data_IF_659508778988
#
_entry.id   IF_659508778988
#
_cell.length_a   1.000
_cell.length_b   1.000
_cell.length_c   1.000
_cell.angle_alpha   90.00
_cell.angle_beta   90.00
_cell.angle_gamma   90.00
#
_symmetry.space_group_name_H-M   'P 1'
#
loop_
_entity.id
_entity.type
_entity.pdbx_description
1 polymer ?
#
# COMPACT_ATOMS: atom_id res chain seq x y z
N UNK A 1 10.99 -4.83 -1.51
CA UNK A 1 9.48 -5.46 -1.89
C UNK A 1 8.60 -5.25 -0.61
N UNK A 2 9.64 -4.92 0.91
CA UNK A 2 8.95 -4.65 1.73
C UNK A 2 8.27 -3.32 1.89
N UNK A 3 9.13 -1.88 2.07
CA UNK A 3 8.72 -1.17 1.64
C UNK A 3 7.67 -1.06 0.15
N UNK A 4 7.52 -1.71 -0.75
CA UNK A 4 6.59 -1.14 -1.30
C UNK A 4 5.09 -1.60 -0.76
N UNK A 5 5.23 -2.74 -0.06
CA UNK A 5 4.15 -3.30 0.43
C UNK A 5 3.73 -2.44 1.66
N UNK A 6 4.22 -1.68 2.55
CA UNK A 6 3.93 -0.71 3.83
C UNK A 6 3.80 0.41 2.88
N UNK A 7 3.87 1.22 1.80
CA UNK A 7 3.56 2.04 1.24
C UNK A 7 2.62 2.11 0.47
N UNK A 8 2.06 0.99 -0.21
CA UNK A 8 0.64 0.83 -0.59
C UNK A 8 -0.18 0.51 0.42
N UNK A 9 -0.43 -0.26 1.54
CA UNK A 9 -1.31 -0.13 2.53
C UNK A 9 -0.88 1.16 3.19
N UNK A 10 -0.35 2.02 3.86
CA UNK A 10 -0.30 2.94 4.39
C UNK A 10 -0.81 4.23 3.31
N UNK A 11 -0.97 4.08 1.96
CA UNK A 11 -1.60 4.84 1.23
C UNK A 11 -3.32 4.23 1.19
N UNK A 12 -3.26 3.17 1.06
CA UNK A 12 -4.69 2.80 1.24
C UNK A 12 -5.29 3.31 2.38
N UNK A 13 -5.22 3.04 3.70
CA UNK A 13 -5.52 3.36 4.56
C UNK A 13 -6.11 4.38 4.99
N UNK A 14 -4.62 6.01 4.26
CA UNK A 14 -5.06 6.97 4.14
C UNK A 14 -6.25 7.95 3.26
N UNK A 15 -6.15 7.29 1.78
CA UNK A 15 -7.31 7.14 0.65
C UNK A 15 -7.94 6.94 1.73
N UNK A 16 -8.43 6.10 2.25
CA UNK A 16 -9.76 5.37 2.69
C UNK A 16 -10.54 6.04 3.95
N UNK A 17 -9.49 6.39 4.83
CA UNK A 17 -10.15 7.57 5.54
C UNK A 17 -10.26 9.27 5.40
N UNK A 18 -9.57 9.65 4.38
CA UNK A 18 -9.86 10.59 3.64
C UNK A 18 -11.29 10.64 2.84
N UNK A 19 -11.85 9.48 2.36
CA UNK A 19 -13.01 9.28 1.43
C UNK A 19 -14.13 8.95 2.38
N UNK A 20 -13.95 8.46 3.52
CA UNK A 20 -14.75 8.47 4.92
C UNK A 20 -14.92 9.56 5.27
N UNK A 21 -14.09 10.45 5.75
CA UNK A 21 -14.32 11.63 6.14
C UNK A 21 -15.05 12.87 4.91
N UNK A 22 -14.62 12.82 3.96
CA UNK A 22 -14.95 13.64 3.09
C UNK A 22 -16.42 13.55 2.62
N UNK A 23 -16.92 12.01 2.83
CA UNK A 23 -18.67 11.65 2.28
C UNK A 23 -19.19 12.29 3.66
N UNK A 24 -18.67 11.87 4.69
CA UNK A 24 -19.25 12.42 5.72
C UNK A 24 -19.92 13.67 5.88
N UNK A 25 -18.95 14.31 5.87
CA UNK A 25 -18.67 15.83 5.76
C UNK A 25 -19.52 16.73 4.93
N UNK A 26 -19.65 15.46 3.37
CA UNK A 26 -20.64 16.34 2.81
C UNK A 26 -22.21 15.85 2.58
N UNK A 27 -22.20 15.01 3.14
CA UNK A 27 -23.58 13.96 4.09
C UNK A 27 -24.03 15.02 5.10
N UNK A 28 -22.79 15.55 5.91
CA UNK A 28 -23.40 16.71 6.93
C UNK A 28 -23.98 18.40 6.63
N UNK A 29 -23.27 18.23 5.32
CA UNK A 29 -23.68 19.55 4.91
C UNK A 29 -24.48 19.89 4.36
N UNK A 30 -25.25 18.54 3.41
CA UNK A 30 -26.15 18.64 2.66
C UNK A 30 -27.40 18.47 3.99
N UNK A 31 -27.05 17.64 5.00
CA UNK A 31 -28.60 17.79 5.83
C UNK A 31 -29.09 19.16 6.53
N UNK A 32 -27.49 19.97 6.92
CA UNK A 32 -27.31 21.47 7.50
C UNK A 32 -27.94 22.29 6.74
N UNK A 33 -27.78 22.30 4.72
CA UNK A 33 -28.48 23.27 4.18
C UNK A 33 -29.83 23.00 3.71
N UNK A 34 -30.53 21.38 3.97
CA UNK A 34 -31.92 21.72 4.17
C UNK A 34 -32.35 21.46 5.31
N UNK A 35 -32.00 21.60 6.60
CA UNK A 35 -32.06 22.34 7.86
C UNK A 35 -32.66 23.99 7.70
N UNK A 36 -31.62 24.25 7.13
CA UNK A 36 -31.59 25.98 7.04
C UNK A 36 -32.76 26.15 6.16
N UNK A 37 -32.90 25.60 5.13
CA UNK A 37 -33.81 25.63 3.75
C UNK A 37 -35.10 25.38 4.95
N UNK A 38 -35.50 24.44 5.74
CA UNK A 38 -36.66 24.23 6.09
C UNK A 38 -36.92 25.67 7.54
N UNK A 39 -36.12 26.15 8.13
CA UNK A 39 -36.14 27.03 8.92
C UNK A 39 -36.52 28.01 8.35
N UNK A 40 -35.97 28.45 7.03
CA UNK A 40 -35.96 29.74 6.27
C UNK A 40 -37.36 29.46 5.34
N UNK A 41 -38.20 28.34 5.08
CA UNK A 41 -39.71 28.29 4.36
C UNK A 41 -40.89 28.08 5.41
N UNK A 42 -39.93 28.31 7.21
CA UNK A 42 -41.31 28.25 8.03
C UNK A 42 -42.01 29.77 8.31
N UNK A 43 -42.96 29.71 8.45
CA UNK A 43 -43.57 31.26 9.11
C UNK A 43 -44.56 30.68 10.12
N UNK A 44 -44.64 31.79 11.22
CA UNK A 44 -45.39 31.55 11.75
C UNK A 44 -47.13 32.60 11.59
N UNK A 45 -47.92 31.97 11.48
CA UNK A 45 -49.35 32.43 11.36
C UNK A 45 -50.20 32.95 12.60
N UNK A 46 -51.04 33.77 12.53
CA UNK A 46 -51.83 34.85 13.29
C UNK A 46 -52.03 34.10 14.23
N UNK A 47 -52.58 32.72 14.24
CA UNK A 47 -53.19 31.72 14.84
C UNK A 47 -51.86 30.76 15.81
N UNK A 48 -50.93 31.16 15.62
CA UNK A 48 -49.68 30.80 16.51
C UNK A 48 -49.28 29.56 16.39
N UNK A 49 -49.68 29.05 14.97
CA UNK A 49 -49.81 27.83 14.14
C UNK A 49 -48.02 28.35 13.37
N UNK A 50 -47.08 27.14 13.08
CA UNK A 50 -46.30 27.08 11.61
C UNK A 50 -47.11 26.22 11.01
N UNK A 51 -46.88 27.26 9.99
CA UNK A 51 -46.70 26.82 8.70
C UNK A 51 -45.48 26.58 7.82
N UNK A 52 -44.97 25.83 7.21
CA UNK A 52 -43.97 25.33 6.00
C UNK A 52 -44.81 26.08 4.84
N UNK A 53 -44.08 27.01 3.73
CA UNK A 53 -44.59 27.68 3.18
C UNK A 53 -44.35 27.33 1.76
N UNK A 54 -43.00 26.45 1.95
CA UNK A 54 -42.56 26.20 0.73
C UNK A 54 -41.99 24.59 0.58
N UNK A 55 -41.97 23.88 -0.29
CA UNK A 55 -41.33 22.75 -0.42
C UNK A 55 -40.55 22.45 0.00
N UNK A 56 -39.45 22.02 1.09
CA UNK A 56 -38.64 21.76 1.38
C UNK A 56 -37.73 20.78 0.00
N UNK A 57 -36.84 20.96 -0.60
CA UNK A 57 -36.51 21.44 -1.93
C UNK A 57 -36.22 19.35 -2.44
N UNK A 58 -36.15 18.18 -1.25
CA UNK A 58 -35.94 16.86 -2.01
C UNK A 58 -36.94 16.59 -2.10
N UNK A 59 -37.26 15.39 -3.18
CA UNK A 59 -38.37 14.82 -3.48
C UNK A 59 -38.50 13.53 -3.04
N UNK A 60 -37.71 12.84 -1.82
CA UNK A 60 -37.71 12.16 -0.83
C UNK A 60 -38.38 12.18 -0.09
N UNK A 61 -38.42 13.76 0.47
CA UNK A 61 -39.33 13.91 1.60
C UNK A 61 -41.17 13.69 1.34
N UNK A 62 -41.11 13.05 -0.30
CA UNK A 62 -42.25 12.79 -0.50
C UNK A 62 -42.83 11.27 0.04
N UNK A 63 -41.87 10.74 -0.14
CA UNK A 63 -41.69 9.17 -0.21
C UNK A 63 -41.60 8.36 0.95
N UNK A 64 -43.10 7.83 1.27
CA UNK A 64 -43.36 7.50 2.50
C UNK A 64 -41.95 6.42 2.73
N UNK A 65 -41.27 6.23 4.05
CA UNK A 65 -40.55 5.53 4.74
C UNK A 65 -38.89 5.59 3.60
N UNK A 66 -38.70 7.00 3.21
CA UNK A 66 -37.45 7.08 2.51
C UNK A 66 -36.20 7.02 3.31
N UNK A 67 -36.41 7.17 4.59
CA UNK A 67 -35.00 7.65 5.48
C UNK A 67 -34.91 8.57 5.69
N UNK A 68 -35.65 9.78 4.84
CA UNK A 68 -35.18 11.06 4.59
C UNK A 68 -36.09 11.66 5.03
N UNK A 69 -36.49 12.45 6.26
CA UNK A 69 -37.50 13.24 7.45
C UNK A 69 -36.82 14.22 7.94
N UNK A 70 -38.17 15.14 8.18
CA UNK A 70 -37.99 16.59 8.60
C UNK A 70 -39.16 16.56 9.48
N UNK A 71 -38.89 17.08 11.05
CA UNK A 71 -40.17 17.73 11.48
C UNK A 71 -39.69 18.56 12.35
N UNK A 72 -40.70 19.54 12.93
CA UNK A 72 -41.02 20.99 13.84
C UNK A 72 -42.07 20.65 15.07
N UNK A 73 -41.22 20.39 15.89
CA UNK A 73 -41.69 20.52 17.65
C UNK A 73 -42.30 21.93 18.23
N UNK A 74 -42.61 21.71 18.89
CA UNK A 74 -42.71 23.12 19.96
C UNK A 74 -42.64 21.48 21.71
N UNK A 75 -41.52 21.90 21.84
CA UNK A 75 -41.22 20.82 22.84
C UNK A 75 -41.77 19.56 22.43
N UNK A 76 -43.18 19.03 23.26
CA UNK A 76 -43.57 17.56 23.10
C UNK A 76 -44.22 17.59 21.93
N UNK A 77 -45.16 18.74 21.52
CA UNK A 77 -46.06 18.67 20.83
C UNK A 77 -45.25 18.40 19.13
N UNK A 78 -45.88 17.87 18.66
CA UNK A 78 -45.24 18.09 16.63
C UNK A 78 -46.59 19.32 16.00
N UNK A 79 -45.86 20.00 15.41
CA UNK A 79 -46.41 21.03 14.65
C UNK A 79 -46.60 20.73 13.22
N UNK A 80 -45.40 20.62 12.53
CA UNK A 80 -45.32 20.21 11.19
C UNK A 80 -44.12 18.89 10.79
N UNK A 81 -44.71 17.89 9.86
CA UNK A 81 -43.65 16.78 9.52
C UNK A 81 -43.71 17.07 8.16
N UNK A 82 -43.04 15.78 7.79
CA UNK A 82 -43.05 15.10 6.35
C UNK A 82 -43.81 14.49 5.96
N UNK A 83 -44.20 14.33 4.51
CA UNK A 83 -44.89 13.50 4.21
C UNK A 83 -44.51 11.90 4.43
N UNK A 84 -43.19 11.97 4.22
CA UNK A 84 -42.01 10.65 4.57
C UNK A 84 -42.58 10.10 5.52
N UNK A 85 -42.49 10.67 7.28
CA UNK A 85 -42.73 10.31 7.86
C UNK A 85 -43.70 9.36 8.16
N UNK A 86 -45.13 9.68 7.36
CA UNK A 86 -46.27 8.61 7.46
C UNK A 86 -46.81 8.51 8.63
N UNK A 87 -46.91 7.66 9.73
CA UNK A 87 -47.62 7.36 10.65
C UNK A 87 -46.09 7.72 12.20
N UNK A 88 -45.08 7.89 11.44
CA UNK A 88 -43.84 7.79 12.72
C UNK A 88 -43.82 9.58 13.38
N UNK A 89 -42.98 9.35 14.33
CA UNK A 89 -42.61 10.92 15.08
C UNK A 89 -41.04 10.22 15.82
N UNK A 90 -41.10 11.47 15.73
CA UNK A 90 -39.30 11.58 16.29
C UNK A 90 -39.90 12.52 17.77
N UNK A 91 -39.25 11.56 18.57
CA UNK A 91 -39.90 11.94 19.77
C UNK A 91 -38.51 13.07 20.27
N UNK A 92 -38.29 14.34 20.97
CA UNK A 92 -37.47 15.28 21.23
C UNK A 92 -36.23 14.41 22.64
N UNK A 93 -35.24 14.17 22.56
CA UNK A 93 -34.71 13.89 23.70
C UNK A 93 -33.86 15.61 23.91
N UNK A 94 -34.07 15.81 24.84
CA UNK A 94 -33.72 17.51 25.11
C UNK A 94 -31.81 17.22 25.81
N UNK A 95 -31.69 15.92 25.94
CA UNK A 95 -29.80 15.90 26.08
C UNK A 95 -29.25 16.20 24.67
N UNK A 96 -29.84 16.26 23.56
CA UNK A 96 -29.15 16.17 22.44
C UNK A 96 -29.41 17.42 21.83
N UNK A 97 -29.70 18.47 22.16
CA UNK A 97 -29.61 19.29 21.83
C UNK A 97 -28.14 20.27 21.88
N UNK A 98 -28.11 20.76 20.44
CA UNK A 98 -26.65 21.47 20.66
C UNK A 98 -25.56 20.25 19.88
N UNK A 99 -25.61 19.05 20.36
CA UNK A 99 -24.69 17.45 19.73
C UNK A 99 -25.19 17.01 18.93
N UNK A 100 -24.06 16.72 18.27
CA UNK A 100 -24.16 15.97 16.84
C UNK A 100 -24.59 14.78 17.07
N UNK A 101 -25.73 14.10 16.89
CA UNK A 101 -26.36 13.38 17.33
C UNK A 101 -25.86 12.31 16.41
N UNK A 102 -24.79 11.20 17.09
CA UNK A 102 -24.56 10.22 16.29
C UNK A 102 -25.69 9.20 16.25
N UNK A 103 -26.46 8.29 15.30
CA UNK A 103 -27.08 7.42 15.59
C UNK A 103 -27.88 7.24 16.54
N UNK A 104 -29.52 7.66 16.91
CA UNK A 104 -30.69 6.73 17.58
C UNK A 104 -31.64 6.32 16.16
N UNK A 105 -31.49 4.67 16.83
CA UNK A 105 -32.99 4.24 16.53
C UNK A 105 -33.90 4.81 17.58
N UNK A 106 -35.36 5.87 17.26
CA UNK A 106 -36.30 5.87 17.96
C UNK A 106 -37.31 6.07 17.32
N UNK A 107 -37.89 5.16 16.74
CA UNK A 107 -39.28 5.42 16.47
C UNK A 107 -40.22 5.23 17.37
N UNK A 108 -41.10 5.61 17.71
CA UNK A 108 -41.82 4.93 18.41
C UNK A 108 -43.45 4.92 18.00
N UNK A 109 -44.01 3.96 17.17
CA UNK A 109 -44.82 3.88 16.08
C UNK A 109 -45.35 2.77 16.50
N UNK A 110 -46.55 2.15 16.12
CA UNK A 110 -47.19 0.51 16.05
C UNK A 110 -46.45 -0.28 16.01
N UNK A 111 -46.52 -1.21 16.61
CA UNK A 111 -45.30 -2.59 16.61
C UNK A 111 -45.45 -3.68 15.50
N UNK A 112 -46.40 -3.24 14.48
CA UNK A 112 -46.15 -4.32 13.38
C UNK A 112 -45.36 -3.36 12.15
N UNK A 113 -45.46 -1.86 12.08
CA UNK A 113 -44.79 -1.35 11.20
C UNK A 113 -43.00 -0.97 11.39
N UNK A 114 -42.96 -0.76 12.56
CA UNK A 114 -41.33 -0.26 13.62
C UNK A 114 -40.31 -1.59 12.54
N UNK A 115 -40.73 -2.46 12.36
CA UNK A 115 -39.70 -3.76 11.95
C UNK A 115 -39.52 -3.13 10.43
N UNK A 116 -39.65 -2.15 9.88
CA UNK A 116 -39.08 -1.83 8.46
C UNK A 116 -38.33 -0.24 8.98
N UNK A 117 -38.57 0.27 9.66
CA UNK A 117 -37.49 1.27 9.96
C UNK A 117 -36.50 0.87 11.84
N UNK A 118 -36.64 0.01 11.96
CA UNK A 118 -35.47 -0.39 13.01
C UNK A 118 -33.81 -0.75 11.95
N UNK A 119 -34.26 -0.92 10.82
CA UNK A 119 -33.33 -1.63 9.66
C UNK A 119 -32.41 -0.11 8.84
N UNK A 120 -32.87 0.95 9.51
CA UNK A 120 -32.28 1.89 8.59
C UNK A 120 -31.22 3.05 9.62
N UNK A 121 -30.08 3.15 9.08
CA UNK A 121 -29.60 4.05 10.58
C UNK A 121 -29.64 5.39 9.68
N UNK A 122 -30.42 6.32 10.66
CA UNK A 122 -30.62 7.65 10.50
C UNK A 122 -29.55 8.42 10.83
N UNK A 123 -29.02 9.40 10.22
CA UNK A 123 -28.96 10.51 10.69
C UNK A 123 -29.32 11.73 10.63
N UNK A 124 -29.11 11.85 12.44
CA UNK A 124 -29.89 13.34 12.52
C UNK A 124 -29.50 14.57 13.22
N UNK A 125 -30.24 15.75 12.17
CA UNK A 125 -29.58 17.07 12.70
C UNK A 125 -30.91 17.68 13.53
N UNK A 126 -30.53 18.83 14.46
CA UNK A 126 -31.57 19.16 14.53
C UNK A 126 -31.25 20.44 15.82
N UNK A 127 -31.69 21.52 15.39
CA UNK A 127 -31.50 22.74 15.67
C UNK A 127 -32.57 23.95 16.55
N UNK A 128 -32.22 24.27 17.62
CA UNK A 128 -33.49 25.07 18.25
C UNK A 128 -33.86 26.34 18.30
N UNK A 129 -34.54 26.95 17.47
CA UNK A 129 -34.84 28.86 17.29
C UNK A 129 -36.37 29.19 17.92
N UNK A 130 -35.84 30.40 18.69
CA UNK A 130 -36.49 31.28 18.93
C UNK A 130 -37.29 31.77 18.04
N UNK A 131 -38.56 32.41 17.74
CA UNK A 131 -39.35 32.84 16.48
C UNK A 131 -39.67 33.98 17.70
N UNK A 132 -39.55 35.30 16.72
CA UNK A 132 -40.13 36.54 17.17
C UNK A 132 -42.20 36.65 17.50
N UNK A 133 -42.46 36.71 18.26
CA UNK A 133 -43.95 36.74 18.68
C UNK A 133 -44.14 35.24 19.08
N UNK A 134 -44.07 33.87 19.14
CA UNK A 134 -43.90 32.32 19.65
C UNK A 134 -42.67 32.21 20.91
N UNK A 135 -43.96 32.03 21.91
CA UNK A 135 -43.30 31.67 23.48
C UNK A 135 -42.54 30.95 23.54
N UNK A 136 -42.10 29.78 22.89
CA UNK A 136 -41.54 28.73 22.94
C UNK A 136 -40.40 28.93 22.42
N UNK A 137 -39.48 28.03 22.52
CA UNK A 137 -38.65 27.78 21.34
C UNK A 137 -38.80 26.77 20.34
N UNK A 138 -38.60 26.55 19.39
CA UNK A 138 -38.93 25.64 18.09
C UNK A 138 -38.20 24.87 17.85
N UNK A 139 -38.05 23.54 17.85
CA UNK A 139 -36.92 22.58 17.40
C UNK A 139 -37.31 22.01 16.12
N UNK A 140 -36.43 21.79 15.26
CA UNK A 140 -36.38 22.00 13.85
C UNK A 140 -35.75 20.52 13.75
N UNK A 141 -36.11 18.99 13.43
CA UNK A 141 -34.89 18.40 12.63
C UNK A 141 -35.25 17.55 11.44
N UNK A 142 -34.02 17.49 11.03
CA UNK A 142 -34.07 16.56 9.82
C UNK A 142 -33.17 15.43 10.07
N UNK A 143 -33.58 14.70 8.82
CA UNK A 143 -32.92 13.30 8.98
C UNK A 143 -32.64 12.52 7.30
N UNK A 144 -31.29 12.18 7.19
CA UNK A 144 -31.25 11.39 6.07
C UNK A 144 -30.77 9.62 6.66
N UNK A 145 -31.03 8.69 5.73
CA UNK A 145 -30.46 7.56 5.58
C UNK A 145 -29.02 7.61 5.47
N UNK A 146 -28.25 7.03 5.97
CA UNK A 146 -26.70 6.48 6.24
C UNK A 146 -26.61 5.37 5.37
N UNK A 147 -27.39 4.82 4.69
CA UNK A 147 -26.92 3.65 3.27
C UNK A 147 -26.56 4.05 2.83
N UNK A 148 -26.54 5.19 2.04
CA UNK A 148 -26.76 5.38 0.72
C UNK A 148 -24.97 6.41 0.66
N UNK A 149 -24.44 6.42 1.48
CA UNK A 149 -23.25 7.42 2.01
C UNK A 149 -22.04 5.95 1.92
N UNK A 150 -22.82 4.81 3.20
CA UNK A 150 -21.90 3.90 3.63
C UNK A 150 -21.89 2.51 2.67
N UNK A 151 -23.02 2.65 1.54
CA UNK A 151 -22.50 2.26 -0.06
C UNK A 151 -21.58 2.70 -0.68
N UNK A 152 -21.50 3.86 -1.05
CA UNK A 152 -20.60 4.52 -1.76
C UNK A 152 -19.17 4.18 -0.98
N UNK A 153 -19.02 4.42 0.35
CA UNK A 153 -17.77 4.14 0.82
C UNK A 153 -17.42 3.26 1.02
N UNK A 154 -18.13 2.04 0.76
CA UNK A 154 -17.90 0.44 0.54
C UNK A 154 -16.92 0.27 -1.13
N UNK A 155 -18.35 0.83 -2.11
CA UNK A 155 -17.81 0.56 -3.09
C UNK A 155 -16.84 1.25 -3.45
N UNK A 156 -16.06 2.40 -3.04
CA UNK A 156 -14.40 3.08 -2.90
C UNK A 156 -13.40 2.23 -2.52
N UNK A 157 -13.86 1.54 -1.14
CA UNK A 157 -12.73 1.08 -0.49
C UNK A 157 -12.43 -0.83 -0.99
N UNK A 158 -13.78 -0.76 -1.94
CA UNK A 158 -13.56 -2.57 -2.60
C UNK A 158 -12.76 -2.52 -3.95
N UNK A 159 -12.82 -0.87 -4.63
CA UNK A 159 -12.38 -0.38 -5.86
C UNK A 159 -10.79 -0.02 -5.89
N UNK A 160 -10.49 0.89 -4.28
CA UNK A 160 -9.52 1.05 -4.17
C UNK A 160 -8.44 -0.75 -4.02
N UNK A 161 -8.73 -1.30 -3.13
CA UNK A 161 -7.97 -2.27 -2.89
C UNK A 161 -8.38 -3.23 -4.22
N UNK A 162 -8.90 -3.88 -4.79
CA UNK A 162 -8.47 -4.04 -6.24
C UNK A 162 -7.38 -3.56 -6.76
N UNK A 163 -7.67 -2.28 -7.14
CA UNK A 163 -6.31 -1.51 -7.52
C UNK A 163 -5.41 -1.09 -6.99
N UNK A 164 -4.70 -1.16 -5.82
CA UNK A 164 -3.90 -1.63 -4.80
C UNK A 164 -2.92 -3.31 -5.20
N UNK A 165 -4.36 -4.15 -4.87
CA UNK A 165 -3.72 -5.89 -5.13
C UNK A 165 -3.22 -5.68 -6.78
N UNK A 166 -4.23 -5.75 -7.78
CA UNK A 166 -3.61 -5.47 -8.95
C UNK A 166 -1.98 -4.69 -9.26
N UNK A 167 -1.87 -3.31 -8.56
CA UNK A 167 -0.44 -2.75 -8.49
C UNK A 167 0.62 -2.92 -7.88
N UNK A 168 0.20 -3.85 -6.45
CA UNK A 168 1.22 -4.33 -6.26
C UNK A 168 2.28 -5.45 -6.64
N UNK A 169 0.83 -6.58 -7.44
CA UNK A 169 1.36 -7.74 -7.88
C UNK A 169 2.32 -7.48 -8.87
N UNK A 170 1.39 -6.27 -10.19
CA UNK A 170 2.31 -5.91 -10.95
C UNK A 170 3.98 -5.34 -9.95
N UNK A 171 4.11 -4.56 -9.72
CA UNK A 171 5.15 -4.24 -8.75
C UNK A 171 5.98 -5.15 -8.24
N UNK A 172 5.78 -5.99 -8.21
CA UNK A 172 6.18 -7.20 -7.29
C UNK A 172 6.74 -8.16 -8.22
N UNK A 173 5.87 -8.79 -9.38
CA UNK A 173 6.35 -9.01 -10.40
C UNK A 173 7.67 -8.68 -11.49
N UNK A 174 7.45 -7.12 -11.68
CA UNK A 174 7.99 -6.32 -12.41
C UNK A 174 9.95 -6.33 -11.38
N UNK A 175 10.16 -6.49 -10.40
CA UNK A 175 11.16 -6.46 -9.67
C UNK A 175 11.49 -7.85 -9.62
N UNK A 176 10.53 -9.02 -9.93
CA UNK A 176 11.40 -10.14 -9.42
C UNK A 176 11.92 -10.74 -11.09
N UNK A 177 11.58 -10.02 -12.03
CA UNK A 177 11.77 -10.30 -13.42
C UNK A 177 12.87 -9.17 -13.28
N UNK A 178 13.03 -7.94 -12.70
CA UNK A 178 14.46 -7.10 -12.72
C UNK A 178 15.72 -8.03 -12.31
N UNK A 179 15.33 -8.37 -11.05
CA UNK A 179 16.09 -9.27 -10.44
C UNK A 179 17.13 -10.27 -11.36
N UNK A 180 15.98 -10.79 -11.23
CA UNK A 180 16.56 -12.99 -12.26
C UNK A 180 17.09 -12.01 -13.86
N UNK A 181 16.60 -11.18 -14.42
CA UNK A 181 17.15 -10.84 -15.69
C UNK A 181 18.48 -10.04 -15.63
N UNK A 182 18.60 -9.25 -14.77
CA UNK A 182 19.86 -8.39 -14.05
C UNK A 182 20.80 -9.13 -12.99
N UNK A 183 20.60 -10.43 -12.57
CA UNK A 183 21.61 -11.09 -12.52
C UNK A 183 22.21 -12.13 -13.14
N UNK A 184 21.24 -12.85 -14.39
CA UNK A 184 21.70 -13.64 -14.78
C UNK A 184 23.03 -13.98 -15.48
N UNK A 185 23.57 -12.47 -15.65
CA UNK A 185 24.98 -11.84 -16.58
C UNK A 185 26.20 -12.55 -15.43
N UNK A 186 25.96 -12.22 -13.80
CA UNK A 186 26.41 -12.42 -12.99
C UNK A 186 26.52 -13.88 -12.76
N UNK A 187 25.50 -14.92 -12.46
CA UNK A 187 25.40 -16.48 -12.87
C UNK A 187 26.84 -16.65 -14.01
N UNK A 188 26.35 -15.94 -14.81
CA UNK A 188 27.38 -16.57 -16.22
C UNK A 188 28.62 -16.65 -16.31
N UNK A 189 29.27 -15.36 -15.69
CA UNK A 189 31.06 -15.60 -15.00
C UNK A 189 31.07 -16.16 -13.98
N UNK A 190 30.39 -16.42 -12.43
CA UNK A 190 30.61 -17.56 -11.46
C UNK A 190 30.67 -18.59 -12.16
N UNK A 191 29.67 -19.20 -13.30
CA UNK A 191 29.90 -20.48 -14.09
C UNK A 191 31.31 -20.62 -14.73
N UNK A 192 31.77 -19.89 -15.64
CA UNK A 192 32.60 -19.34 -16.28
C UNK A 192 34.30 -18.83 -15.66
N UNK A 193 34.18 -19.03 -14.34
CA UNK A 193 35.13 -18.41 -13.73
C UNK A 193 35.41 -20.26 -12.85
N UNK A 194 34.66 -20.67 -12.30
CA UNK A 194 34.12 -22.02 -12.18
C UNK A 194 35.14 -23.24 -12.85
N UNK A 195 35.04 -22.56 -14.53
CA UNK A 195 35.07 -23.98 -15.43
C UNK A 195 37.06 -23.52 -15.85
N UNK A 196 37.14 -22.06 -15.33
CA UNK A 196 38.71 -21.21 -15.81
C UNK A 196 39.89 -22.18 -14.35
N UNK A 197 38.70 -22.06 -13.12
CA UNK A 197 39.52 -22.54 -12.15
C UNK A 197 40.16 -24.06 -12.68
N UNK A 198 39.60 -24.81 -13.15
CA UNK A 198 39.47 -26.44 -13.45
C UNK A 198 40.31 -26.50 -14.47
N UNK A 199 40.71 -25.26 -15.04
CA UNK A 199 41.39 -25.81 -16.57
C UNK A 199 40.70 -26.15 -17.47
N UNK A 200 39.19 -25.76 -17.76
CA UNK A 200 38.39 -26.27 -18.78
C UNK A 200 38.80 -25.12 -19.87
N UNK A 201 38.47 -24.10 -19.26
CA UNK A 201 38.74 -22.31 -19.96
C UNK A 201 39.59 -21.91 -19.58
N UNK A 202 40.19 -20.77 -20.42
CA UNK A 202 41.65 -19.93 -20.03
C UNK A 202 40.91 -18.15 -19.82
N UNK A 203 39.81 -17.91 -20.47
CA UNK A 203 39.11 -16.73 -20.53
C UNK A 203 37.54 -16.66 -20.37
N UNK A 204 37.25 -15.76 -20.06
CA UNK A 204 35.74 -15.61 -19.94
C UNK A 204 35.21 -15.15 -21.37
N UNK A 205 34.30 -15.72 -22.17
CA UNK A 205 33.78 -15.83 -23.34
C UNK A 205 32.65 -14.55 -23.30
N UNK A 206 33.15 -13.87 -24.44
CA UNK A 206 32.11 -12.49 -24.73
C UNK A 206 30.33 -13.11 -25.67
N UNK A 207 29.52 -12.57 -25.85
CA UNK A 207 29.66 -11.42 -24.91
C UNK A 207 28.63 -11.63 -24.11
N UNK A 208 29.56 -10.00 -23.04
CA UNK A 208 28.39 -9.64 -21.56
C UNK A 208 27.30 -8.58 -21.93
N UNK A 209 26.48 -8.32 -21.45
CA UNK A 209 25.99 -7.34 -21.44
C UNK A 209 26.70 -5.83 -20.95
N UNK A 210 26.70 -4.63 -21.43
CA UNK A 210 27.01 -3.46 -21.63
C UNK A 210 27.80 -2.65 -20.00
N UNK A 211 26.92 -3.16 -19.14
CA UNK A 211 26.83 -3.05 -17.59
C UNK A 211 27.62 -4.27 -16.88
N UNK A 212 27.99 -5.26 -17.70
CA UNK A 212 28.98 -6.11 -16.87
C UNK A 212 30.21 -6.35 -18.09
N UNK A 213 30.30 -6.00 -19.35
CA UNK A 213 31.35 -6.09 -19.80
C UNK A 213 32.85 -5.39 -19.08
N UNK A 214 33.14 -4.49 -18.74
CA UNK A 214 34.25 -4.07 -18.33
C UNK A 214 34.64 -4.95 -16.86
N UNK A 215 33.95 -5.67 -16.21
CA UNK A 215 33.89 -6.19 -15.79
C UNK A 215 35.14 -7.83 -15.75
N UNK A 216 34.29 -7.75 -17.04
CA UNK A 216 34.39 -9.32 -17.45
C UNK A 216 35.91 -9.27 -18.19
N UNK A 217 36.30 -7.42 -18.69
CA UNK A 217 37.47 -7.13 -19.40
C UNK A 217 38.59 -7.60 -18.42
N UNK A 218 38.24 -6.75 -17.14
CA UNK A 218 39.18 -6.49 -16.17
C UNK A 218 39.54 -8.10 -15.54
N UNK A 219 38.66 -9.24 -15.24
CA UNK A 219 38.92 -9.96 -14.83
C UNK A 219 39.86 -11.20 -15.79
N UNK A 220 39.94 -11.01 -17.24
CA UNK A 220 40.75 -11.42 -18.30
C UNK A 220 41.41 -10.98 -18.42
N UNK A 221 42.09 -9.58 -18.16
CA UNK A 221 43.68 -8.74 -17.75
C UNK A 221 43.89 -9.38 -16.53
N UNK A 222 43.25 -10.03 -15.99
CA UNK A 222 43.88 -10.20 -14.31
C UNK A 222 44.30 -11.83 -15.23
N UNK A 223 43.70 -12.67 -15.59
CA UNK A 223 44.03 -14.12 -15.91
C UNK A 223 45.07 -14.21 -16.82
N UNK A 224 45.09 -13.20 -17.82
CA UNK A 224 46.37 -13.08 -18.10
C UNK A 224 47.70 -12.45 -18.02
N UNK A 225 47.64 -11.56 -16.85
CA UNK A 225 48.53 -11.60 -16.21
C UNK A 225 49.13 -12.30 -15.35
N UNK A 226 48.45 -13.56 -14.87
CA UNK A 226 48.48 -14.30 -13.98
C UNK A 226 49.43 -15.60 -15.05
N UNK A 227 48.91 -15.51 -15.58
CA UNK A 227 49.20 -16.64 -17.01
C UNK A 227 51.37 -16.37 -17.29
N UNK A 228 51.11 -15.11 -17.64
CA UNK A 228 52.88 -14.48 -17.84
C UNK A 228 53.35 -14.44 -16.89
N UNK A 229 52.83 -14.47 -15.10
CA UNK A 229 54.09 -15.08 -14.09
C UNK A 229 54.13 -16.10 -13.91
N UNK A 230 53.24 -17.18 -14.33
CA UNK A 230 53.24 -18.43 -14.25
C UNK A 230 54.78 -18.68 -15.30
N UNK A 231 54.38 -18.65 -17.00
CA UNK A 231 55.15 -18.60 -17.45
C UNK A 231 56.89 -18.56 -17.14
N UNK A 232 57.02 -16.95 -16.80
CA UNK A 232 57.83 -16.67 -16.13
C UNK A 232 58.56 -17.19 -15.31
N UNK A 233 58.03 -17.69 -14.08
CA UNK A 233 58.07 -18.75 -13.04
C UNK A 233 58.70 -19.90 -13.71
N UNK A 234 57.74 -20.52 -14.55
CA UNK A 234 57.86 -22.43 -15.24
C UNK A 234 59.72 -22.03 -16.21
N UNK A 235 59.96 -20.58 -16.68
CA UNK A 235 61.14 -20.42 -17.51
C UNK A 235 62.27 -20.43 -16.27
N UNK A 236 62.05 -19.42 -15.35
CA UNK A 236 63.00 -19.74 -14.45
C UNK A 236 63.59 -20.72 -13.67
N UNK A 237 62.65 -21.57 -13.36
CA UNK A 237 62.52 -22.40 -12.77
C UNK A 237 63.80 -23.89 -13.60
N UNK A 238 63.37 -23.93 -15.37
CA UNK A 238 63.83 -24.50 -16.26
C UNK A 238 65.16 -23.96 -16.23
N UNK A 239 65.76 -22.73 -16.34
CA UNK A 239 66.68 -22.39 -16.15
C UNK A 239 67.65 -22.32 -15.14
N UNK A 240 67.15 -22.47 -14.07
CA UNK A 240 67.63 -22.79 -12.46
C UNK A 240 68.26 -23.98 -12.84
N UNK A 241 67.39 -25.23 -12.82
CA UNK A 241 67.76 -26.93 -13.02
C UNK A 241 69.22 -26.47 -14.49
N UNK A 242 69.27 -26.23 -15.18
CA UNK A 242 69.68 -26.26 -16.40
C UNK A 242 71.38 -25.66 -15.72
N UNK A 243 71.16 -24.53 -15.09
CA UNK A 243 72.74 -24.23 -14.03
C UNK A 243 72.84 -24.87 -13.60
N UNK A 244 72.03 -25.86 -12.57
CA UNK A 244 72.78 -26.45 -12.03
C UNK A 244 72.93 -28.16 -12.04
N UNK A 245 72.65 -28.17 -13.62
CA UNK A 245 73.00 -29.50 -14.01
C UNK A 245 74.00 -29.48 -14.43
N UNK A 246 74.94 -28.38 -14.92
CA UNK A 246 76.30 -28.06 -15.23
C UNK A 246 77.40 -28.17 -13.73
N UNK A 247 77.53 -27.84 -12.92
CA UNK A 247 78.55 -27.80 -11.77
C UNK A 247 78.06 -28.95 -10.98
N UNK A 248 76.91 -29.97 -11.25
CA UNK A 248 76.62 -31.50 -10.69
C UNK A 248 77.41 -32.29 -11.53
N UNK A 249 77.50 -32.29 -12.90
CA UNK A 249 78.11 -32.95 -13.94
C UNK A 249 79.62 -33.01 -13.66
N UNK A 250 79.65 -31.87 -13.21
CA UNK A 250 81.39 -31.61 -13.17
C UNK A 250 81.82 -32.35 -11.85
N UNK A 251 81.01 -31.65 -10.44
CA UNK A 251 81.22 -32.71 -9.27
C UNK A 251 81.26 -34.28 -8.92
N UNK A 252 80.50 -34.68 -10.14
CA UNK A 252 80.53 -35.98 -10.52
C UNK A 252 81.58 -36.48 -10.87
N UNK A 253 81.73 -35.64 -11.62
CA UNK A 253 83.03 -36.19 -12.87
C UNK A 253 84.28 -36.07 -11.94
N UNK A 254 84.39 -35.27 -11.09
CA UNK A 254 85.55 -34.97 -10.08
C UNK A 254 86.02 -35.92 -9.37
N UNK A 255 84.95 -36.30 -8.85
CA UNK A 255 84.84 -37.45 -7.45
C UNK A 255 85.52 -38.15 -7.67
N UNK A 256 85.56 -39.21 -8.68
CA UNK A 256 85.96 -40.20 -9.09
C UNK A 256 85.57 -41.56 -8.71
N UNK A 257 86.42 -42.41 -9.27
CA UNK A 257 85.53 -44.12 -8.09
C UNK A 257 85.80 -44.16 -6.68
N UNK A 258 86.40 -43.46 -5.98
CA UNK A 258 86.75 -43.64 -4.13
C UNK A 258 85.57 -43.82 -3.39
N UNK A 259 84.30 -42.72 -3.62
CA UNK A 259 83.32 -42.60 -2.61
C UNK A 259 82.13 -42.82 -2.86
N UNK A 260 81.76 -44.20 -3.39
CA UNK A 260 80.56 -45.10 -3.43
C UNK A 260 79.46 -44.40 -3.33
N UNK A 261 79.61 -44.02 -1.47
CA UNK A 261 78.22 -43.42 -1.08
C UNK A 261 77.80 -42.19 -0.93
N UNK A 262 79.45 -41.28 -1.42
CA UNK A 262 79.03 -39.75 -2.05
C UNK A 262 77.77 -39.62 -3.27
N UNK A 263 78.27 -40.70 -3.71
CA UNK A 263 77.78 -40.96 -5.80
C UNK A 263 76.41 -41.47 -5.87
N UNK A 264 76.17 -42.08 -4.25
CA UNK A 264 74.50 -42.34 -4.66
C UNK A 264 73.70 -41.53 -4.02
N UNK A 265 74.13 -40.55 -3.12
CA UNK A 265 74.06 -39.32 -2.70
C UNK A 265 73.38 -38.27 -3.88
N UNK A 266 74.48 -37.85 -5.05
CA UNK A 266 74.52 -37.40 -6.18
C UNK A 266 73.43 -37.79 -7.22
N UNK A 267 73.61 -38.96 -7.26
CA UNK A 267 72.23 -39.32 -8.18
C UNK A 267 71.54 -39.57 -7.90
N UNK A 268 70.96 -39.28 -6.57
CA UNK A 268 69.32 -39.24 -6.02
C UNK A 268 69.03 -37.52 -6.31
N UNK A 269 69.97 -36.58 -5.58
CA UNK A 269 69.97 -35.20 -6.43
C UNK A 269 69.89 -35.43 -7.82
N UNK A 270 70.62 -35.64 -8.50
CA UNK A 270 70.23 -36.40 -10.04
C UNK A 270 68.53 -36.33 -10.85
N UNK A 271 67.76 -37.14 -9.84
CA UNK A 271 66.75 -38.12 -10.59
C UNK A 271 65.49 -37.17 -9.94
N UNK A 272 65.88 -36.39 -9.04
CA UNK A 272 64.57 -35.29 -8.36
C UNK A 272 64.62 -33.95 -9.30
#
# INVERSE_FOLDING_TARGET
TIWIILTLFSAGLLLSDLNETTNFRAFDDRLNLLLETLIGASRIDSSESITVVSTVGDPRYFQPYSGWYWQINDGAKTLARSRSMWDQVFTIDKRLIGVRSQFRNQAQGNKKQTKKIEKKKLHIIQREISFPGYRNPVTFFVSGDTQEYTDNIKKFDNTLLTILIVLGVGLMSAVFLQVNFGLLPLNKIKTALFKIRNGDEKKLQDPYPLEVQPLATEINNLLEHNEKILDRAKTHVGNLAHVLKTPLAVVTNELGNEDKILMSQVQLMKKQ
#
